data_IF_454171221943
#
_entry.id   IF_454171221943
#
_cell.length_a   1.000
_cell.length_b   1.000
_cell.length_c   1.000
_cell.angle_alpha   90.00
_cell.angle_beta   90.00
_cell.angle_gamma   90.00
#
_symmetry.space_group_name_H-M   'P 1'
#
loop_
_entity.id
_entity.type
_entity.pdbx_description
1 polymer ?
#
# COMPACT_ATOMS: atom_id res chain seq x y z
N UNK A 1 -12.41 -13.98 55.43
CA UNK A 1 -14.12 -14.94 55.06
C UNK A 1 -14.65 -14.12 55.45
N UNK A 2 -15.55 -13.57 54.06
CA UNK A 2 -16.82 -12.49 53.60
C UNK A 2 -17.34 -12.73 52.46
N UNK A 3 -18.23 -13.57 53.00
CA UNK A 3 -19.36 -13.83 51.52
C UNK A 3 -19.58 -12.81 50.81
N UNK A 4 -19.67 -13.39 49.66
CA UNK A 4 -19.96 -11.90 48.55
C UNK A 4 -22.04 -11.95 48.55
N UNK A 5 -22.31 -10.68 48.17
CA UNK A 5 -24.00 -10.04 48.71
C UNK A 5 -24.06 -10.68 47.11
N UNK A 6 -25.59 -10.99 47.46
CA UNK A 6 -26.49 -11.66 46.43
C UNK A 6 -27.37 -10.63 45.53
N UNK A 7 -27.60 -10.16 44.39
CA UNK A 7 -28.49 -9.57 42.94
C UNK A 7 -29.56 -10.22 43.02
N UNK A 8 -30.83 -9.41 43.32
CA UNK A 8 -31.91 -10.11 42.93
C UNK A 8 -32.30 -10.19 42.04
N UNK A 9 -33.15 -11.43 41.29
CA UNK A 9 -33.75 -11.65 40.02
C UNK A 9 -34.75 -10.84 39.39
N UNK A 10 -34.12 -10.41 38.01
CA UNK A 10 -35.29 -10.03 37.47
C UNK A 10 -36.26 -10.83 36.94
N UNK A 11 -37.45 -10.86 36.15
CA UNK A 11 -38.57 -11.41 35.59
C UNK A 11 -38.43 -11.77 34.48
N UNK A 12 -38.84 -12.90 33.86
CA UNK A 12 -38.82 -13.77 32.70
C UNK A 12 -39.72 -13.28 31.71
N UNK A 13 -38.63 -13.12 30.53
CA UNK A 13 -39.33 -12.85 29.30
C UNK A 13 -38.24 -13.98 28.01
N UNK A 14 -39.04 -14.12 27.00
CA UNK A 14 -38.95 -15.57 26.41
C UNK A 14 -37.66 -15.59 25.79
N UNK A 15 -37.38 -17.00 25.89
CA UNK A 15 -35.49 -17.42 25.28
C UNK A 15 -36.12 -17.61 24.03
N UNK A 16 -35.30 -16.59 23.47
CA UNK A 16 -34.72 -16.62 22.15
C UNK A 16 -33.00 -18.04 22.01
N UNK A 17 -33.32 -18.56 22.04
CA UNK A 17 -32.16 -19.41 21.48
C UNK A 17 -31.58 -19.48 20.50
N UNK A 18 -30.85 -18.78 20.14
CA UNK A 18 -29.59 -18.92 18.79
C UNK A 18 -28.97 -20.04 19.27
N UNK A 19 -29.59 -21.00 18.34
CA UNK A 19 -28.37 -22.16 17.89
C UNK A 19 -27.24 -21.65 17.10
N UNK A 20 -25.74 -21.93 17.78
CA UNK A 20 -24.48 -22.08 17.13
C UNK A 20 -25.04 -23.26 16.27
N UNK A 21 -25.11 -23.25 15.03
CA UNK A 21 -25.14 -24.18 13.63
C UNK A 21 -23.59 -24.72 13.81
N UNK A 22 -23.69 -25.84 14.68
CA UNK A 22 -21.88 -26.57 14.36
C UNK A 22 -22.27 -27.29 12.92
N UNK A 23 -21.07 -26.75 11.93
CA UNK A 23 -21.59 -27.79 10.37
C UNK A 23 -22.10 -29.43 10.13
N UNK A 24 -23.05 -29.45 10.27
CA UNK A 24 -23.69 -30.66 10.26
C UNK A 24 -22.27 -31.65 9.23
N UNK A 25 -22.20 -32.74 9.01
CA UNK A 25 -21.49 -33.48 8.48
C UNK A 25 -22.25 -34.20 6.76
N UNK A 26 -21.89 -33.13 6.12
CA UNK A 26 -22.41 -33.43 4.58
C UNK A 26 -21.45 -34.87 3.80
N UNK A 27 -22.64 -35.86 3.53
CA UNK A 27 -21.96 -36.53 2.62
C UNK A 27 -21.49 -35.87 1.59
N UNK A 28 -20.58 -36.56 0.73
CA UNK A 28 -19.75 -36.64 -0.44
C UNK A 28 -20.95 -35.90 -1.96
N UNK A 29 -21.91 -36.63 -1.61
CA UNK A 29 -23.31 -36.21 -2.67
C UNK A 29 -23.78 -34.76 -2.53
N UNK A 30 -23.55 -34.06 -1.02
CA UNK A 30 -23.86 -32.79 -0.81
C UNK A 30 -22.94 -31.46 -1.49
N UNK A 31 -21.36 -32.55 -0.93
CA UNK A 31 -20.81 -31.50 -1.44
C UNK A 31 -20.76 -31.57 -3.41
N UNK A 32 -20.58 -32.16 -3.94
CA UNK A 32 -21.10 -31.98 -5.20
C UNK A 32 -22.64 -31.38 -5.85
N UNK A 33 -23.88 -31.98 -5.36
CA UNK A 33 -24.92 -30.80 -5.36
C UNK A 33 -24.53 -29.39 -4.81
N UNK A 34 -23.54 -29.31 -4.20
CA UNK A 34 -23.22 -27.55 -3.75
C UNK A 34 -21.95 -27.43 -4.62
N UNK A 35 -20.92 -28.30 -5.18
CA UNK A 35 -20.51 -27.51 -6.62
C UNK A 35 -20.80 -27.60 -7.60
N UNK A 36 -22.41 -28.51 -7.91
CA UNK A 36 -23.28 -27.86 -9.39
C UNK A 36 -23.86 -26.52 -9.07
N UNK A 37 -24.73 -26.37 -7.52
CA UNK A 37 -25.19 -25.18 -7.42
C UNK A 37 -24.02 -23.70 -7.68
N UNK A 38 -22.58 -24.14 -7.05
CA UNK A 38 -21.87 -23.25 -7.27
C UNK A 38 -21.51 -22.94 -8.89
N UNK A 39 -21.71 -23.72 -10.00
CA UNK A 39 -21.59 -23.83 -10.90
C UNK A 39 -22.84 -22.96 -11.44
N UNK A 40 -24.00 -22.83 -10.95
CA UNK A 40 -25.50 -22.30 -11.10
C UNK A 40 -25.61 -20.75 -10.07
N UNK A 41 -24.04 -20.16 -9.67
CA UNK A 41 -24.27 -18.69 -9.86
C UNK A 41 -23.69 -18.30 -10.63
N UNK A 42 -24.97 -17.62 -11.58
CA UNK A 42 -24.75 -16.63 -12.58
C UNK A 42 -23.13 -16.18 -13.10
N UNK A 43 -22.85 -16.63 -14.11
CA UNK A 43 -21.41 -15.77 -14.42
C UNK A 43 -21.05 -14.43 -14.29
N UNK A 44 -20.71 -13.96 -13.31
CA UNK A 44 -20.31 -12.64 -13.68
C UNK A 44 -20.11 -12.14 -14.70
N UNK A 45 -20.70 -11.09 -15.33
CA UNK A 45 -20.72 -10.31 -16.56
C UNK A 45 -19.70 -9.65 -16.85
N UNK A 46 -18.53 -9.42 -17.66
CA UNK A 46 -17.47 -8.63 -18.16
C UNK A 46 -18.10 -7.13 -18.58
N UNK A 47 -18.07 -6.23 -17.68
CA UNK A 47 -18.92 -4.86 -18.40
C UNK A 47 -17.83 -4.66 -19.27
N UNK A 48 -18.12 -3.67 -20.42
CA UNK A 48 -17.42 -3.28 -21.11
C UNK A 48 -17.70 -1.46 -20.97
N UNK A 49 -17.25 -0.98 -21.29
CA UNK A 49 -17.58 0.83 -21.59
C UNK A 49 -18.64 0.74 -22.67
N UNK A 50 -19.82 1.75 -22.55
CA UNK A 50 -20.91 1.91 -23.72
C UNK A 50 -19.96 2.47 -25.01
N UNK A 51 -19.02 2.94 -24.71
CA UNK A 51 -17.82 4.06 -25.33
C UNK A 51 -17.05 2.63 -26.15
N UNK A 52 -17.10 2.12 -27.69
CA UNK A 52 -16.50 1.54 -27.97
C UNK A 52 -14.91 2.14 -28.33
N UNK A 53 -14.34 2.71 -27.51
CA UNK A 53 -12.87 2.78 -27.74
C UNK A 53 -11.67 1.43 -27.50
N UNK A 54 -11.09 1.72 -28.13
CA UNK A 54 -9.70 1.04 -28.15
C UNK A 54 -8.93 1.52 -26.74
N UNK A 55 -9.17 0.46 -25.51
CA UNK A 55 -8.83 0.83 -24.33
C UNK A 55 -6.88 0.72 -24.55
N UNK A 56 -6.09 2.29 -24.92
CA UNK A 56 -4.94 1.73 -24.69
C UNK A 56 -4.09 2.14 -23.35
N UNK A 57 -3.18 1.29 -23.02
CA UNK A 57 -2.32 1.15 -21.56
C UNK A 57 -0.79 1.86 -21.92
N UNK A 58 -0.02 2.75 -20.97
CA UNK A 58 1.13 3.15 -21.50
C UNK A 58 1.63 2.64 -20.16
N UNK A 59 2.59 1.52 -19.96
CA UNK A 59 3.25 1.04 -19.19
C UNK A 59 5.01 1.48 -19.31
N UNK A 60 5.46 2.13 -18.33
CA UNK A 60 6.88 2.80 -18.11
C UNK A 60 8.10 1.94 -17.21
N UNK A 61 9.04 1.95 -17.31
CA UNK A 61 9.89 2.20 -15.99
C UNK A 61 9.94 0.25 -15.52
N UNK A 62 9.93 -0.96 -17.03
CA UNK A 62 9.90 -1.68 -17.00
C UNK A 62 9.33 -2.64 -15.99
N UNK A 63 7.83 -2.12 -15.82
CA UNK A 63 6.69 -2.98 -15.01
C UNK A 63 6.77 -4.65 -15.36
N UNK A 64 7.06 -5.39 -14.45
CA UNK A 64 6.68 -7.08 -14.97
C UNK A 64 6.27 -7.28 -16.03
N UNK A 65 6.59 -8.50 -16.20
CA UNK A 65 5.84 -9.20 -17.96
C UNK A 65 4.32 -9.58 -17.25
N UNK A 66 4.15 -9.78 -15.91
CA UNK A 66 2.85 -10.84 -15.34
C UNK A 66 1.92 -10.12 -15.48
N UNK A 67 2.07 -8.71 -15.09
CA UNK A 67 1.03 -7.13 -15.46
C UNK A 67 0.87 -6.99 -16.95
N UNK A 68 1.81 -6.52 -17.74
CA UNK A 68 1.74 -6.78 -19.31
C UNK A 68 1.02 -8.11 -19.92
N UNK A 69 0.85 -8.99 -19.76
CA UNK A 69 0.19 -10.54 -19.81
C UNK A 69 -0.91 -10.32 -19.13
N UNK A 70 -1.24 -9.91 -18.36
CA UNK A 70 -2.48 -9.86 -17.56
C UNK A 70 -3.30 -8.86 -18.63
N UNK A 71 -2.90 -7.43 -18.88
CA UNK A 71 -3.34 -6.55 -18.92
C UNK A 71 -3.92 -7.21 -20.76
N UNK A 72 -3.28 -7.39 -21.89
CA UNK A 72 -3.03 -8.37 -23.14
C UNK A 72 -4.28 -9.66 -23.13
N UNK A 73 -4.04 -10.25 -22.10
CA UNK A 73 -5.17 -11.46 -22.02
C UNK A 73 -6.66 -10.54 -21.98
N UNK A 74 -6.75 -9.24 -21.00
CA UNK A 74 -7.94 -8.90 -20.55
C UNK A 74 -8.71 -7.95 -21.85
N UNK A 75 -7.24 -8.30 -23.14
CA UNK A 75 -8.14 -7.22 -24.27
C UNK A 75 -7.97 -5.84 -24.57
N UNK A 76 -6.78 -5.58 -23.79
CA UNK A 76 -5.72 -4.00 -23.82
C UNK A 76 -4.95 -4.21 -24.81
N UNK A 77 -5.13 -2.98 -25.07
CA UNK A 77 -3.75 -2.35 -26.07
C UNK A 77 -2.57 -1.81 -24.84
N UNK A 78 -1.42 -2.23 -24.89
CA UNK A 78 -0.86 -2.36 -24.09
C UNK A 78 0.93 -1.80 -24.73
N UNK A 79 1.40 -0.46 -24.45
CA UNK A 79 2.79 0.11 -24.86
C UNK A 79 2.99 -0.23 -23.92
N UNK A 80 4.57 -0.85 -23.70
CA UNK A 80 5.75 -1.24 -22.96
C UNK A 80 7.13 -0.62 -22.82
N UNK A 81 7.06 0.03 -21.94
CA UNK A 81 8.51 0.42 -22.49
C UNK A 81 9.47 0.71 -20.98
N UNK A 82 10.72 0.07 -21.07
CA UNK A 82 12.13 -0.36 -20.16
C UNK A 82 12.24 0.95 -18.90
N UNK A 83 12.05 2.13 -20.16
CA UNK A 83 12.60 3.36 -19.24
C UNK A 83 11.26 4.09 -18.53
N UNK A 84 11.73 5.17 -17.69
CA UNK A 84 10.96 6.54 -17.72
C UNK A 84 11.04 7.26 -18.95
N UNK A 85 9.81 8.21 -18.51
CA UNK A 85 9.89 9.10 -19.68
C UNK A 85 9.80 10.58 -19.00
N UNK A 86 10.41 11.81 -19.55
CA UNK A 86 10.44 13.22 -19.16
C UNK A 86 8.75 13.55 -19.38
N UNK A 87 8.74 14.93 -18.53
CA UNK A 87 7.59 15.34 -18.50
C UNK A 87 7.15 15.63 -19.88
N UNK A 88 7.88 16.43 -20.90
CA UNK A 88 8.04 17.06 -22.13
C UNK A 88 7.38 15.82 -22.94
N UNK A 89 7.87 14.40 -23.08
CA UNK A 89 7.41 13.54 -23.37
C UNK A 89 6.53 13.12 -23.33
N UNK A 90 5.81 12.59 -22.04
CA UNK A 90 4.34 12.26 -21.06
C UNK A 90 3.53 13.40 -22.28
N UNK A 91 3.73 14.49 -22.45
CA UNK A 91 2.92 15.47 -22.59
C UNK A 91 2.79 14.94 -24.45
N UNK A 92 3.26 14.84 -24.53
CA UNK A 92 3.39 14.63 -26.21
C UNK A 92 2.42 13.07 -26.33
N UNK A 93 2.98 12.29 -25.51
CA UNK A 93 2.18 10.61 -25.60
C UNK A 93 1.10 10.09 -24.56
N UNK A 94 0.91 10.96 -23.48
CA UNK A 94 -0.18 10.78 -22.84
C UNK A 94 -1.59 11.06 -23.38
N UNK A 95 -1.81 11.69 -23.63
CA UNK A 95 -3.43 12.28 -24.56
C UNK A 95 -3.89 11.08 -25.25
N UNK A 96 -2.77 9.77 -26.19
CA UNK A 96 -3.11 9.03 -26.40
C UNK A 96 -3.72 7.87 -25.42
N UNK A 97 -3.70 7.99 -24.03
CA UNK A 97 -3.74 6.80 -23.84
C UNK A 97 -5.15 6.38 -22.26
N UNK A 98 -5.59 5.90 -22.01
CA UNK A 98 -6.24 5.49 -21.01
C UNK A 98 -5.98 5.54 -19.70
N UNK A 99 -4.95 4.44 -19.65
CA UNK A 99 -4.37 4.67 -18.45
C UNK A 99 -2.67 4.02 -18.81
N UNK A 100 -2.17 4.57 -17.18
CA UNK A 100 -0.60 4.73 -17.40
C UNK A 100 -0.38 4.09 -16.00
N UNK A 101 0.44 3.24 -16.36
CA UNK A 101 1.44 2.16 -14.95
C UNK A 101 2.80 2.50 -14.41
N UNK A 102 3.38 3.46 -13.89
CA UNK A 102 4.87 4.03 -13.56
C UNK A 102 5.20 3.03 -12.50
N UNK A 103 6.35 3.55 -12.04
CA UNK A 103 7.31 3.34 -11.13
C UNK A 103 7.50 4.40 -10.44
N UNK A 104 8.92 4.73 -9.10
CA UNK A 104 9.48 5.74 -8.80
C UNK A 104 9.85 6.46 -9.26
N UNK A 105 10.21 6.78 -10.84
CA UNK A 105 11.12 7.68 -11.77
C UNK A 105 10.63 8.77 -12.67
N UNK A 106 8.88 8.11 -13.08
CA UNK A 106 8.16 9.20 -13.94
C UNK A 106 7.13 10.16 -13.16
N UNK A 107 7.12 11.53 -13.40
CA UNK A 107 6.40 12.30 -12.66
C UNK A 107 5.29 12.65 -13.17
N UNK A 108 4.42 12.51 -12.72
CA UNK A 108 2.88 12.92 -13.39
C UNK A 108 2.52 14.30 -12.42
N UNK A 109 2.82 15.16 -13.00
CA UNK A 109 2.76 16.56 -12.15
C UNK A 109 0.94 16.93 -12.67
N UNK A 110 0.77 18.17 -12.30
CA UNK A 110 -0.64 18.93 -12.60
C UNK A 110 -0.38 19.14 -14.03
N UNK A 111 0.98 19.57 -14.79
CA UNK A 111 1.02 19.68 -15.73
C UNK A 111 0.49 19.08 -16.95
N UNK A 112 1.25 17.92 -16.87
CA UNK A 112 0.80 16.43 -17.36
C UNK A 112 -0.28 15.89 -17.45
N UNK A 113 -0.89 15.79 -15.93
CA UNK A 113 -2.20 15.45 -15.61
C UNK A 113 -3.62 16.78 -16.68
N UNK A 114 -3.14 17.36 -16.85
CA UNK A 114 -4.12 18.17 -17.24
C UNK A 114 -4.19 18.00 -18.87
N UNK A 115 -3.18 17.58 -19.16
CA UNK A 115 -2.87 17.22 -20.99
C UNK A 115 -3.27 16.01 -20.97
N UNK A 116 -3.46 15.22 -20.24
CA UNK A 116 -4.52 13.75 -20.34
C UNK A 116 -5.77 13.60 -20.22
N UNK A 117 -6.36 14.48 -21.68
CA UNK A 117 -7.26 14.65 -21.69
C UNK A 117 -8.83 12.99 -21.91
N UNK A 118 -7.70 11.94 -22.02
CA UNK A 118 -8.51 10.62 -21.86
C UNK A 118 -8.21 9.83 -21.07
N UNK A 119 -7.32 10.34 -19.62
CA UNK A 119 -6.48 9.18 -18.85
C UNK A 119 -7.89 9.02 -17.79
N UNK A 120 -7.94 7.54 -17.63
CA UNK A 120 -9.28 6.95 -16.22
C UNK A 120 -8.54 6.68 -15.31
N UNK A 121 -7.52 6.60 -15.09
CA UNK A 121 -6.47 5.79 -14.38
C UNK A 121 -4.99 5.63 -14.53
N UNK A 122 -4.22 5.93 -13.15
CA UNK A 122 -3.20 5.88 -12.60
C UNK A 122 -2.61 4.37 -11.83
N UNK A 123 -1.70 3.21 -12.08
CA UNK A 123 -0.97 2.55 -11.39
C UNK A 123 0.23 2.90 -11.25
N UNK A 124 0.63 3.02 -9.88
CA UNK A 124 1.85 3.04 -9.55
C UNK A 124 2.00 1.67 -9.06
N UNK A 125 3.11 1.03 -10.05
CA UNK A 125 3.71 -0.87 -9.71
C UNK A 125 4.76 -0.31 -8.32
N UNK A 126 4.34 0.42 -7.55
CA UNK A 126 5.56 0.97 -6.43
C UNK A 126 4.53 0.66 -5.50
N UNK A 127 5.34 0.96 -3.83
CA UNK A 127 4.44 0.98 -2.36
C UNK A 127 4.12 2.64 -2.60
N UNK A 128 5.10 3.60 -2.37
CA UNK A 128 4.97 5.11 -2.79
C UNK A 128 4.73 5.58 -3.61
N UNK A 129 3.88 6.58 -3.96
CA UNK A 129 3.34 7.37 -4.57
C UNK A 129 3.38 9.34 -4.69
N UNK A 130 4.53 9.10 -4.18
CA UNK A 130 5.02 10.67 -4.27
C UNK A 130 5.04 11.07 -6.17
N UNK A 131 5.64 10.61 -6.42
CA UNK A 131 5.82 10.87 -7.81
C UNK A 131 4.57 11.14 -8.70
N UNK A 132 3.40 11.05 -8.04
CA UNK A 132 2.15 11.60 -8.81
C UNK A 132 1.25 12.14 -7.67
N UNK A 133 0.88 13.94 -8.21
CA UNK A 133 -0.09 14.85 -7.65
C UNK A 133 -1.27 14.28 -7.45
N UNK A 134 -1.52 13.58 -6.41
CA UNK A 134 -2.95 12.89 -6.16
C UNK A 134 -3.89 13.91 -5.98
N UNK A 135 -3.77 14.98 -5.44
CA UNK A 135 -4.94 16.13 -5.26
C UNK A 135 -5.38 17.05 -7.08
N UNK A 136 -4.46 16.92 -8.08
CA UNK A 136 -4.73 17.01 -9.24
C UNK A 136 -5.35 16.07 -10.09
N UNK A 137 -4.83 14.61 -9.50
CA UNK A 137 -5.45 13.37 -10.27
C UNK A 137 -7.08 13.14 -9.87
N UNK A 138 -7.22 13.66 -8.31
CA UNK A 138 -8.59 13.23 -8.18
C UNK A 138 -9.05 14.21 -8.71
N UNK A 139 -9.24 16.19 -8.79
CA UNK A 139 -9.66 17.03 -9.10
C UNK A 139 -9.79 16.54 -10.81
N UNK A 140 -9.26 15.58 -11.41
CA UNK A 140 -9.75 15.36 -12.68
C UNK A 140 -10.51 14.08 -12.88
N UNK A 141 -10.37 13.92 -11.95
CA UNK A 141 -11.02 12.34 -11.43
C UNK A 141 -10.69 11.05 -12.05
N UNK A 142 -9.32 11.12 -11.67
CA UNK A 142 -8.36 9.98 -12.01
C UNK A 142 -8.28 9.26 -10.98
N UNK A 143 -8.51 7.97 -9.89
CA UNK A 143 -7.89 7.26 -9.71
C UNK A 143 -6.61 6.82 -9.94
N UNK A 144 -6.11 6.62 -8.44
CA UNK A 144 -4.26 6.23 -8.21
C UNK A 144 -4.42 5.11 -7.57
N UNK A 145 -4.14 3.82 -7.77
CA UNK A 145 -3.83 2.95 -7.16
C UNK A 145 -1.99 2.41 -7.15
N UNK A 146 -1.84 1.96 -5.77
CA UNK A 146 -0.56 1.30 -5.60
C UNK A 146 -0.48 -0.04 -4.97
N UNK A 147 0.42 -0.14 -4.54
CA UNK A 147 0.56 -1.85 -3.93
C UNK A 147 1.41 -1.55 -2.55
N UNK A 148 0.37 -1.55 -1.22
CA UNK A 148 1.22 -0.84 -0.20
C UNK A 148 1.58 -2.30 0.40
N UNK A 149 1.29 -3.41 0.19
CA UNK A 149 1.74 -4.16 1.25
C UNK A 149 2.13 -5.43 0.62
N UNK A 150 2.60 -5.86 -0.47
CA UNK A 150 3.33 -6.52 -1.60
C UNK A 150 4.82 -6.87 -1.41
N UNK A 151 5.68 -5.79 -0.61
CA UNK A 151 6.87 -5.80 -0.02
C UNK A 151 6.84 -5.97 1.50
N UNK A 152 5.69 -6.33 2.04
CA UNK A 152 6.14 -6.61 3.12
C UNK A 152 7.04 -7.70 4.06
N UNK A 153 6.57 -8.87 3.36
CA UNK A 153 7.81 -10.16 3.43
C UNK A 153 8.90 -9.54 2.77
N UNK A 154 9.61 -8.74 2.23
CA UNK A 154 10.50 -8.72 1.62
C UNK A 154 11.88 -7.61 2.85
N UNK A 155 10.96 -6.96 3.36
CA UNK A 155 11.07 -5.95 4.09
C UNK A 155 11.43 -6.60 5.47
N UNK A 156 10.46 -7.64 6.38
CA UNK A 156 10.53 -8.04 6.69
C UNK A 156 12.09 -9.08 7.10
N UNK A 157 12.21 -9.82 5.85
CA UNK A 157 13.22 -10.46 5.76
C UNK A 157 14.93 -9.73 5.48
N UNK A 158 14.68 -8.54 5.64
CA UNK A 158 16.13 -7.64 5.28
C UNK A 158 16.20 -7.30 6.46
N UNK A 159 14.82 -7.18 7.41
CA UNK A 159 15.68 -6.48 8.89
C UNK A 159 16.24 -7.96 9.44
N UNK A 160 15.53 -9.07 9.50
CA UNK A 160 16.35 -10.31 10.21
C UNK A 160 17.72 -10.46 9.53
N UNK A 161 17.87 -10.35 8.53
CA UNK A 161 19.53 -10.41 7.65
C UNK A 161 19.94 -9.53 8.84
N UNK A 162 20.04 -7.83 8.45
CA UNK A 162 20.39 -7.35 9.06
C UNK A 162 20.76 -7.37 10.52
N UNK A 163 19.81 -7.51 11.68
CA UNK A 163 20.48 -7.78 12.88
C UNK A 163 21.11 -8.76 12.83
N UNK A 164 21.40 -9.83 12.32
CA UNK A 164 22.51 -10.86 12.12
C UNK A 164 23.99 -10.25 11.72
N UNK A 165 23.85 -9.35 10.53
CA UNK A 165 24.92 -8.64 10.03
C UNK A 165 25.35 -7.82 11.06
N UNK A 166 24.48 -7.10 11.89
CA UNK A 166 25.23 -6.37 12.67
C UNK A 166 25.09 -6.95 14.10
N UNK A 167 24.62 -7.74 14.79
CA UNK A 167 25.26 -7.97 15.68
C UNK A 167 26.80 -9.02 15.95
N UNK A 168 26.85 -9.59 14.59
CA UNK A 168 28.31 -10.40 14.13
C UNK A 168 29.26 -9.59 13.48
N UNK A 169 29.41 -8.36 13.20
CA UNK A 169 29.77 -7.28 12.33
C UNK A 169 30.44 -7.84 10.99
N UNK A 170 29.16 -8.50 10.29
CA UNK A 170 29.61 -9.41 9.40
C UNK A 170 30.26 -8.93 8.52
N UNK A 171 29.21 -7.65 8.26
CA UNK A 171 29.70 -7.00 6.88
C UNK A 171 31.50 -5.97 7.09
N UNK A 172 31.54 -6.14 8.12
CA UNK A 172 33.20 -4.98 8.15
C UNK A 172 34.01 -6.89 8.16
N UNK A 173 33.66 -7.49 8.59
CA UNK A 173 34.21 -8.96 8.68
C UNK A 173 34.56 -9.74 7.17
N UNK A 174 33.91 -9.31 6.72
CA UNK A 174 33.57 -9.93 5.22
C UNK A 174 34.39 -8.73 4.01
N UNK A 175 34.16 -7.33 4.88
CA UNK A 175 35.30 -6.67 3.90
C UNK A 175 36.47 -6.69 3.95
N UNK A 176 37.12 -6.95 5.37
CA UNK A 176 38.49 -7.36 5.85
C UNK A 176 39.11 -7.94 5.20
N UNK A 177 38.25 -9.36 4.78
CA UNK A 177 38.83 -10.46 4.30
C UNK A 177 39.28 -10.24 2.71
N UNK A 178 38.02 -9.50 2.51
CA UNK A 178 38.13 -9.45 0.85
C UNK A 178 39.38 -8.47 0.83
N UNK A 179 39.66 -7.55 1.52
CA UNK A 179 41.30 -7.15 1.22
C UNK A 179 42.22 -7.81 1.97
N UNK A 180 42.38 -9.40 1.95
CA UNK A 180 43.41 -9.99 2.67
C UNK A 180 43.56 -9.94 4.33
N UNK A 181 42.63 -8.91 5.12
CA UNK A 181 42.58 -8.96 6.45
C UNK A 181 42.02 -10.29 7.41
N UNK A 182 43.00 -11.00 7.85
CA UNK A 182 42.60 -11.97 8.78
C UNK A 182 42.08 -11.22 9.90
N UNK A 183 40.97 -10.96 10.82
CA UNK A 183 40.54 -10.09 11.87
C UNK A 183 39.50 -11.54 12.52
N UNK A 184 39.92 -12.62 12.55
CA UNK A 184 39.30 -13.85 13.88
C UNK A 184 39.01 -13.60 15.11
N UNK A 185 37.86 -12.68 15.69
CA UNK A 185 37.71 -12.56 16.84
C UNK A 185 36.11 -12.05 17.69
N UNK A 186 36.00 -12.64 18.47
CA UNK A 186 34.55 -12.90 19.07
C UNK A 186 34.08 -11.37 20.06
N UNK A 187 34.88 -10.91 19.83
CA UNK A 187 34.79 -9.12 21.23
C UNK A 187 33.40 -8.77 20.04
N UNK A 188 32.73 -8.03 21.11
CA UNK A 188 31.74 -7.36 20.74
C UNK A 188 30.44 -8.32 19.35
N UNK A 189 30.81 -9.61 19.46
CA UNK A 189 29.64 -10.26 18.69
C UNK A 189 28.63 -11.28 19.28
N UNK A 190 27.61 -11.28 19.25
CA UNK A 190 26.35 -11.82 19.81
C UNK A 190 25.65 -12.66 19.11
N UNK A 191 24.91 -13.54 19.86
CA UNK A 191 23.60 -14.07 19.25
C UNK A 191 22.39 -13.01 19.85
N UNK A 192 21.79 -13.27 18.30
CA UNK A 192 20.28 -12.38 18.34
C UNK A 192 19.10 -13.34 19.48
N UNK A 193 19.62 -14.49 19.36
CA UNK A 193 18.59 -15.22 20.32
C UNK A 193 18.55 -14.81 21.58
N UNK A 194 17.74 -14.53 22.07
CA UNK A 194 17.46 -13.99 23.95
C UNK A 194 17.51 -12.80 23.66
N UNK A 195 17.73 -11.87 22.75
CA UNK A 195 17.61 -10.19 22.38
C UNK A 195 16.34 -9.94 22.49
N UNK A 196 16.36 -8.27 22.84
CA UNK A 196 15.03 -7.68 22.60
C UNK A 196 14.91 -7.03 21.59
N UNK A 197 14.12 -7.71 20.85
CA UNK A 197 13.77 -6.35 19.29
C UNK A 197 12.52 -5.86 19.90
N UNK A 198 13.24 -4.51 19.72
CA UNK A 198 11.65 -3.05 19.62
C UNK A 198 11.20 -3.17 18.41
N UNK A 199 10.24 -3.18 18.32
CA UNK A 199 9.43 -2.29 16.78
C UNK A 199 8.37 -0.94 16.76
N UNK A 200 9.22 -0.32 16.23
CA UNK A 200 8.03 1.04 16.40
C UNK A 200 7.35 1.53 14.95
N UNK A 201 5.80 1.01 15.60
CA UNK A 201 5.06 0.89 14.12
C UNK A 201 4.45 -0.60 14.11
N UNK A 202 3.64 -0.82 14.39
CA UNK A 202 3.07 -2.79 14.39
C UNK A 202 2.33 -2.70 13.15
N UNK A 203 2.21 -2.33 12.14
CA UNK A 203 1.70 -2.65 10.87
C UNK A 203 1.60 -4.12 10.76
N UNK A 204 1.89 -3.78 8.99
CA UNK A 204 1.79 -5.19 8.16
C UNK A 204 3.28 -5.49 8.03
N UNK A 205 4.42 -4.74 8.30
CA UNK A 205 6.22 -5.11 8.27
C UNK A 205 6.22 -5.43 9.36
N UNK A 206 5.78 -4.73 10.91
CA UNK A 206 6.08 -4.91 12.13
C UNK A 206 5.55 -6.50 12.49
N UNK A 207 4.21 -6.60 12.15
CA UNK A 207 3.04 -7.79 12.82
C UNK A 207 4.43 -8.67 12.32
N UNK A 208 4.86 -9.11 10.66
CA UNK A 208 5.47 -9.91 10.03
C UNK A 208 6.30 -10.48 10.49
N UNK A 209 7.12 -9.11 11.00
CA UNK A 209 8.47 -9.08 11.09
C UNK A 209 8.55 -9.68 12.22
N UNK A 210 7.41 -9.58 13.93
CA UNK A 210 7.56 -9.83 15.26
C UNK A 210 7.28 -11.64 15.02
N UNK A 211 6.40 -12.25 14.41
CA UNK A 211 6.75 -13.73 13.76
C UNK A 211 8.23 -14.17 13.60
N UNK A 212 8.46 -13.50 12.91
CA UNK A 212 9.99 -14.15 12.06
C UNK A 212 10.83 -14.03 13.36
N UNK A 213 11.03 -12.97 14.05
CA UNK A 213 11.92 -12.41 14.77
C UNK A 213 11.94 -13.55 16.30
N UNK A 214 10.58 -13.83 16.78
CA UNK A 214 10.08 -14.86 17.71
C UNK A 214 10.85 -16.21 17.17
N UNK A 215 10.55 -16.49 15.91
CA UNK A 215 11.16 -18.03 15.39
C UNK A 215 12.28 -17.84 15.55
N UNK A 216 13.50 -17.10 15.39
CA UNK A 216 14.96 -16.92 16.10
C UNK A 216 14.74 -16.88 17.25
N UNK A 217 14.51 -16.64 18.46
CA UNK A 217 14.55 -16.53 19.80
C UNK A 217 14.69 -15.48 20.45
N UNK A 218 13.93 -14.43 19.83
CA UNK A 218 14.10 -12.88 20.22
C UNK A 218 12.96 -12.73 20.81
N UNK A 219 12.69 -11.97 21.81
CA UNK A 219 11.82 -11.20 23.09
C UNK A 219 11.43 -9.84 21.94
N UNK A 220 9.87 -9.80 21.62
CA UNK A 220 9.22 -8.67 21.02
C UNK A 220 8.54 -7.81 21.66
N UNK A 221 9.56 -6.57 21.42
CA UNK A 221 8.43 -5.48 22.36
C UNK A 221 7.82 -4.67 20.74
N UNK A 222 6.61 -3.62 20.97
CA UNK A 222 6.29 -2.93 19.74
C UNK A 222 6.07 -1.18 20.76
N UNK A 223 5.64 -0.73 20.16
CA UNK A 223 5.13 0.48 20.54
C UNK A 223 4.45 1.19 19.04
N UNK A 224 3.24 1.00 19.29
CA UNK A 224 2.59 2.07 18.47
C UNK A 224 1.17 2.92 18.81
N UNK A 225 1.17 3.99 18.19
CA UNK A 225 -0.38 4.98 18.26
C UNK A 225 -1.37 4.73 19.02
N UNK A 226 -1.81 3.59 18.13
CA UNK A 226 -3.35 2.47 18.69
C UNK A 226 -2.86 1.89 19.22
N UNK A 227 -4.08 0.63 20.27
CA UNK A 227 -3.48 -0.52 20.39
C UNK A 227 -4.01 -1.19 19.84
N UNK A 228 -3.05 -2.41 19.72
CA UNK A 228 -3.11 -3.38 18.26
C UNK A 228 -2.92 -4.55 19.12
N UNK A 229 -3.61 -5.66 18.64
CA UNK A 229 -4.01 -7.37 19.23
C UNK A 229 -2.36 -7.73 18.69
N UNK A 230 -1.49 -8.21 19.87
CA UNK A 230 -0.46 -8.61 19.18
C UNK A 230 -0.90 -9.71 19.38
N UNK A 231 0.14 -10.37 18.24
CA UNK A 231 0.76 -11.80 17.63
C UNK A 231 2.05 -12.65 18.31
N UNK A 232 1.44 -13.76 18.53
CA UNK A 232 2.56 -14.56 19.38
C UNK A 232 2.77 -14.37 20.86
N UNK A 233 3.78 -14.21 21.06
CA UNK A 233 4.66 -13.57 22.42
C UNK A 233 4.95 -12.28 22.48
N UNK A 234 4.79 -11.47 21.51
CA UNK A 234 5.01 -9.92 20.97
C UNK A 234 4.10 -9.10 22.41
N UNK A 235 5.02 -7.68 22.96
CA UNK A 235 4.14 -7.27 24.15
C UNK A 235 4.57 -5.52 23.09
N UNK A 236 2.89 -5.25 23.37
CA UNK A 236 3.07 -3.59 23.42
C UNK A 236 2.92 -3.12 24.53
N UNK A 237 4.07 -1.68 24.70
CA UNK A 237 4.26 -1.00 25.84
C UNK A 237 4.19 0.01 24.95
N UNK A 238 3.29 0.65 26.50
CA UNK A 238 2.61 2.48 26.56
C UNK A 238 3.65 3.51 25.88
N UNK A 239 4.88 3.73 25.99
CA UNK A 239 5.51 4.12 25.50
C UNK A 239 6.75 4.28 24.35
N UNK A 240 6.99 5.21 23.54
CA UNK A 240 8.33 4.38 22.69
C UNK A 240 9.63 5.01 23.89
N UNK A 241 9.64 4.86 24.86
CA UNK A 241 10.60 5.75 25.84
C UNK A 241 10.42 4.38 26.23
N UNK A 242 10.20 3.45 27.04
CA UNK A 242 10.37 1.86 27.25
C UNK A 242 10.42 1.67 26.42
N UNK A 243 9.83 1.16 25.15
CA UNK A 243 10.75 0.41 23.90
C UNK A 243 11.93 0.47 24.05
N UNK A 244 12.26 1.73 23.81
CA UNK A 244 13.99 2.09 23.67
C UNK A 244 14.77 1.69 24.28
N UNK A 245 14.77 2.03 25.65
CA UNK A 245 15.36 1.20 27.17
C UNK A 245 15.42 -0.10 27.40
N UNK A 246 14.41 -0.79 26.56
CA UNK A 246 14.40 -2.46 26.80
C UNK A 246 14.79 -2.80 25.86
N UNK A 247 15.45 -2.20 24.56
CA UNK A 247 15.47 -3.23 23.20
C UNK A 247 17.06 -2.74 23.25
N UNK A 248 17.87 -4.43 22.41
CA UNK A 248 18.50 -4.46 22.05
C UNK A 248 19.28 -4.20 20.95
N UNK A 249 17.90 -4.32 19.55
CA UNK A 249 17.25 -3.79 18.64
C UNK A 249 16.38 -2.87 18.61
N UNK A 250 16.52 -1.70 18.04
CA UNK A 250 15.28 -1.30 17.29
C UNK A 250 14.72 -0.70 15.86
N UNK A 251 13.69 -1.91 15.60
CA UNK A 251 13.25 -1.06 14.41
C UNK A 251 11.95 -0.35 14.04
N UNK A 252 12.37 0.66 13.39
CA UNK A 252 10.97 1.26 12.52
C UNK A 252 10.60 1.20 11.12
N UNK A 253 8.87 0.85 10.93
CA UNK A 253 7.96 0.59 10.60
C UNK A 253 6.70 1.44 10.43
N UNK A 254 7.30 2.86 10.37
CA UNK A 254 6.33 4.10 10.59
C UNK A 254 6.18 4.51 8.79
N UNK A 255 5.01 5.62 8.98
CA UNK A 255 4.70 5.85 8.00
C UNK A 255 5.26 7.28 8.04
N UNK A 256 5.76 8.17 6.69
CA UNK A 256 6.11 9.76 6.56
C UNK A 256 5.23 10.37 6.89
N UNK A 257 4.91 11.06 8.41
CA UNK A 257 3.94 12.01 8.58
C UNK A 257 4.47 13.08 9.20
N UNK A 258 4.15 14.49 9.33
CA UNK A 258 4.69 15.51 10.48
C UNK A 258 5.05 14.95 11.54
N UNK A 259 4.02 13.88 12.34
CA UNK A 259 4.51 13.29 13.44
C UNK A 259 5.59 12.66 13.71
N UNK A 260 5.97 12.09 12.72
CA UNK A 260 7.32 11.23 12.37
C UNK A 260 8.15 11.55 12.40
N UNK A 261 8.48 12.83 11.11
CA UNK A 261 9.45 12.83 11.12
C UNK A 261 10.46 13.99 12.25
N UNK A 262 11.60 12.99 11.95
CA UNK A 262 12.95 13.15 12.88
C UNK A 262 12.33 12.34 14.38
N UNK A 263 11.54 11.69 14.47
CA UNK A 263 10.90 11.18 15.52
C UNK A 263 11.97 10.02 16.70
N UNK A 264 13.17 9.97 15.60
CA UNK A 264 13.94 9.27 16.62
C UNK A 264 15.81 10.04 16.12
N UNK A 265 15.95 11.07 17.04
CA UNK A 265 16.38 12.46 17.13
C UNK A 265 17.63 12.08 18.55
N UNK A 266 18.12 13.25 18.88
CA UNK A 266 19.30 12.91 20.05
C UNK A 266 19.03 12.35 21.38
N UNK A 267 17.50 12.72 21.29
CA UNK A 267 17.18 12.60 22.78
C UNK A 267 16.87 11.09 22.93
N UNK A 268 15.84 10.73 21.73
CA UNK A 268 15.36 9.20 21.60
C UNK A 268 16.62 8.44 21.48
N UNK A 269 17.72 8.64 20.61
CA UNK A 269 18.79 7.69 20.64
C UNK A 269 19.73 7.50 21.68
N UNK A 270 19.46 8.47 22.44
CA UNK A 270 20.13 8.72 24.16
C UNK A 270 19.49 7.93 25.02
N UNK A 271 17.94 7.74 24.55
CA UNK A 271 17.00 6.61 25.56
C UNK A 271 17.43 5.09 25.29
N UNK A 272 17.95 5.24 23.81
CA UNK A 272 18.53 3.50 23.30
C UNK A 272 19.27 3.10 25.01
N UNK A 273 19.37 1.61 24.89
CA UNK A 273 20.26 1.32 25.31
C UNK A 273 21.93 1.85 25.23
N UNK A 274 23.01 1.75 25.76
CA UNK A 274 24.35 1.51 25.41
C UNK A 274 24.64 -0.13 24.77
N UNK A 275 25.15 0.23 23.56
CA UNK A 275 25.20 -0.74 22.69
C UNK A 275 24.41 -1.28 21.94
N UNK A 276 22.91 -0.76 22.21
CA UNK A 276 22.06 -0.63 21.00
C UNK A 276 22.74 -0.90 19.32
N UNK A 277 21.53 -1.58 18.99
CA UNK A 277 21.55 -0.97 16.91
C UNK A 277 20.05 -0.51 16.95
N UNK A 278 19.91 0.35 15.78
CA UNK A 278 18.72 0.79 15.03
C UNK A 278 18.96 0.45 13.72
N UNK A 279 17.87 0.46 12.92
CA UNK A 279 17.16 -0.26 11.55
C UNK A 279 16.26 0.25 11.30
N UNK A 280 16.55 1.03 10.61
CA UNK A 280 15.61 2.11 9.69
C UNK A 280 15.09 1.58 8.05
N UNK A 281 14.66 0.77 8.37
CA UNK A 281 14.26 0.21 6.40
C UNK A 281 12.31 0.84 6.29
N UNK A 282 12.24 1.82 6.79
CA UNK A 282 10.68 2.47 6.97
C UNK A 282 10.74 3.92 5.73
N UNK A 283 11.04 5.18 6.47
CA UNK A 283 11.31 6.50 5.97
C UNK A 283 12.67 7.48 6.32
N UNK A 284 12.81 7.85 5.03
CA UNK A 284 13.89 8.42 5.27
C UNK A 284 14.02 9.15 6.23
N UNK A 285 13.39 10.08 6.73
CA UNK A 285 12.73 11.58 7.20
C UNK A 285 12.85 10.81 8.63
N UNK A 286 12.55 9.69 9.37
CA UNK A 286 12.20 9.07 10.43
C UNK A 286 13.04 9.69 11.60
N UNK A 287 14.36 9.50 11.05
CA UNK A 287 15.73 9.19 11.55
C UNK A 287 16.67 10.98 11.49
N UNK A 288 16.79 11.62 12.52
CA UNK A 288 18.04 12.54 12.35
C UNK A 288 19.39 11.82 12.26
N UNK A 289 19.58 11.94 11.06
CA UNK A 289 20.91 11.16 10.70
C UNK A 289 22.35 12.07 11.05
N UNK A 290 22.02 13.20 11.36
CA UNK A 290 23.46 14.11 12.22
C UNK A 290 23.59 13.22 13.46
N UNK A 291 22.18 13.26 14.03
CA UNK A 291 22.26 12.62 15.17
C UNK A 291 22.65 11.16 15.14
N UNK A 292 22.13 10.65 14.49
CA UNK A 292 22.67 9.37 14.44
C UNK A 292 24.30 8.45 14.39
N UNK A 293 24.15 9.47 13.39
CA UNK A 293 26.26 9.63 13.17
C UNK A 293 26.57 10.30 14.78
N UNK A 294 26.31 10.90 15.42
CA UNK A 294 27.01 11.34 16.15
C UNK A 294 27.06 10.11 17.55
N UNK A 295 26.06 9.46 17.60
CA UNK A 295 25.54 7.95 18.96
C UNK A 295 26.51 6.82 18.43
N UNK A 296 26.67 7.34 16.92
CA UNK A 296 27.64 5.56 16.39
C UNK A 296 28.91 6.16 16.81
N UNK A 297 29.55 7.58 16.24
CA UNK A 297 31.07 8.32 16.54
C UNK A 297 31.14 7.53 18.31
N UNK A 298 30.10 8.35 19.13
CA UNK A 298 30.28 8.40 20.55
C UNK A 298 30.10 6.62 20.90
N UNK A 299 29.83 5.50 20.23
CA UNK A 299 29.49 4.48 20.19
C UNK A 299 28.87 4.13 21.31
N UNK A 300 27.96 5.10 21.58
CA UNK A 300 26.62 4.89 22.36
C UNK A 300 25.73 4.42 21.56
N UNK A 301 25.38 3.60 20.05
CA UNK A 301 25.18 3.13 19.69
C UNK A 301 26.24 1.59 19.11
N UNK A 302 26.03 0.45 19.02
CA UNK A 302 26.96 -0.42 18.47
C UNK A 302 26.79 -0.80 16.87
N UNK A 303 25.81 -0.04 16.27
CA UNK A 303 26.03 0.20 14.97
C UNK A 303 24.40 0.31 14.65
N UNK A 304 23.82 0.51 13.06
CA UNK A 304 23.03 0.35 12.34
C UNK A 304 22.60 0.22 10.98
N UNK A 305 21.78 -0.17 10.41
CA UNK A 305 21.26 -0.17 8.93
C UNK A 305 20.32 0.53 8.81
N UNK A 306 20.43 0.89 7.64
CA UNK A 306 19.72 2.60 6.74
C UNK A 306 19.81 2.45 5.84
N UNK A 307 18.04 2.16 5.24
CA UNK A 307 17.40 1.26 3.25
C UNK A 307 17.60 3.04 3.16
N UNK A 308 16.91 3.84 3.92
CA UNK A 308 15.98 5.13 3.15
C UNK A 308 16.72 6.28 3.79
N UNK A 309 16.93 7.42 3.15
CA UNK A 309 17.44 8.78 3.61
C UNK A 309 16.60 10.00 3.24
N UNK A 310 16.35 10.99 4.42
CA UNK A 310 15.91 12.08 3.79
C UNK A 310 16.09 12.46 2.40
N UNK A 311 17.00 12.79 1.90
CA UNK A 311 17.24 12.83 -0.26
C UNK A 311 17.84 11.50 -1.12
N UNK A 312 17.67 11.29 -1.68
CA UNK A 312 17.91 10.03 -2.51
C UNK A 312 18.52 10.37 -3.63
N UNK A 313 19.37 9.75 -4.67
CA UNK A 313 19.52 9.84 -6.10
C UNK A 313 18.39 9.36 -6.72
N UNK A 314 18.32 10.28 -7.80
CA UNK A 314 17.45 10.01 -8.79
C UNK A 314 17.57 9.02 -9.75
N UNK A 315 18.85 8.01 -9.71
CA UNK A 315 19.72 7.38 -10.97
C UNK A 315 20.71 6.39 -10.17
N UNK A 316 20.72 5.69 -9.99
CA UNK A 316 22.05 4.40 -10.21
C UNK A 316 23.23 5.18 -10.63
N UNK A 317 24.39 4.61 -9.69
CA UNK A 317 25.70 5.28 -10.06
C UNK A 317 26.41 5.47 -8.80
N UNK A 318 27.16 6.46 -8.68
CA UNK A 318 28.07 6.95 -7.63
C UNK A 318 27.72 8.88 -7.06
N UNK A 319 26.17 9.08 -6.95
CA UNK A 319 25.81 10.52 -6.80
C UNK A 319 25.29 10.27 -4.96
N UNK A 320 25.57 9.57 -4.60
CA UNK A 320 25.73 9.25 -2.85
C UNK A 320 26.26 10.40 -2.70
N UNK A 321 26.50 12.06 -1.81
CA UNK A 321 27.85 12.44 -1.67
C UNK A 321 27.15 13.54 -1.07
N UNK A 322 28.23 14.40 -0.28
CA UNK A 322 27.82 15.72 0.27
C UNK A 322 27.27 17.04 0.08
N UNK A 323 26.76 16.85 -1.32
CA UNK A 323 26.06 17.57 -2.41
C UNK A 323 24.12 17.13 -1.94
N UNK A 324 24.01 16.05 -1.82
CA UNK A 324 22.86 15.58 -1.74
C UNK A 324 22.37 15.34 -0.22
N UNK A 325 23.03 15.34 0.37
CA UNK A 325 23.46 14.95 1.99
C UNK A 325 24.24 15.49 2.69
N UNK A 326 24.66 16.65 2.97
CA UNK A 326 25.94 16.88 4.10
C UNK A 326 26.29 16.44 5.12
N UNK A 327 26.10 15.38 5.36
CA UNK A 327 26.38 14.08 6.50
C UNK A 327 26.53 12.69 5.16
N UNK A 328 26.65 12.59 4.54
CA UNK A 328 26.81 11.51 3.49
C UNK A 328 27.83 11.08 3.93
N UNK A 329 29.12 11.38 3.81
CA UNK A 329 30.14 11.24 4.05
C UNK A 329 31.21 10.76 5.17
N UNK A 330 30.38 11.59 6.50
CA UNK A 330 30.59 10.95 7.60
C UNK A 330 29.97 9.43 7.89
N UNK A 331 28.58 9.53 7.43
CA UNK A 331 27.46 7.97 7.42
C UNK A 331 28.75 7.24 6.80
N UNK A 332 28.77 7.43 5.50
CA UNK A 332 29.88 6.35 4.44
C UNK A 332 31.05 5.77 5.11
N UNK A 333 31.56 7.04 6.01
CA UNK A 333 33.26 6.09 6.91
C UNK A 333 33.12 5.38 8.30
N UNK A 334 31.81 5.01 8.53
CA UNK A 334 31.28 4.41 9.57
C UNK A 334 31.22 3.27 9.42
N UNK A 335 32.31 2.22 9.94
CA UNK A 335 32.49 0.82 9.52
C UNK A 335 31.22 -0.09 10.55
N UNK A 336 30.54 0.50 11.30
CA UNK A 336 29.28 0.23 12.24
C UNK A 336 28.13 -0.03 11.68
N UNK A 337 28.16 0.66 10.51
CA UNK A 337 27.10 1.08 9.32
C UNK A 337 26.95 -0.06 8.45
N UNK A 338 25.47 -0.66 8.13
CA UNK A 338 25.16 -0.93 6.64
C UNK A 338 24.13 -0.13 5.89
N UNK A 339 25.02 0.19 5.27
CA UNK A 339 23.69 1.28 4.06
C UNK A 339 23.05 0.46 2.87
N UNK A 340 22.25 0.73 2.52
CA UNK A 340 21.47 -0.21 1.29
C UNK A 340 20.82 0.67 0.42
N UNK A 341 20.61 0.84 -0.67
CA UNK A 341 20.51 1.72 -1.62
C UNK A 341 19.02 1.60 -1.74
N UNK A 342 17.79 1.45 -0.52
CA UNK A 342 16.34 1.58 -1.02
C UNK A 342 15.54 0.14 -1.47
N UNK A 343 16.45 -0.67 -1.35
CA UNK A 343 16.23 -1.76 -1.04
C UNK A 343 15.30 -3.11 -0.78
N UNK A 344 14.70 -2.35 0.40
CA UNK A 344 14.07 -3.16 1.42
C UNK A 344 13.05 -3.83 0.91
N UNK A 345 12.27 -3.50 -0.85
CA UNK A 345 10.99 -4.06 -1.26
C UNK A 345 11.27 -4.40 -2.70
N UNK A 346 12.78 -4.46 -3.34
CA UNK A 346 13.16 -4.75 -4.78
C UNK A 346 13.77 -5.88 -4.57
N UNK A 347 12.33 -6.91 -4.53
CA UNK A 347 12.76 -8.51 -4.90
C UNK A 347 11.99 -8.53 -5.98
N UNK A 348 12.17 -10.03 -6.68
CA UNK A 348 11.57 -10.46 -7.69
C UNK A 348 10.32 -11.02 -7.15
N UNK A 349 9.58 -11.44 -6.02
CA UNK A 349 8.63 -11.67 -5.16
C UNK A 349 7.89 -10.80 -5.41
N UNK A 350 8.75 -9.73 -4.83
CA UNK A 350 7.36 -8.31 -4.56
C UNK A 350 7.32 -7.59 -6.05
N UNK A 351 8.18 -7.44 -6.64
CA UNK A 351 8.14 -7.38 -8.21
C UNK A 351 6.94 -7.57 -8.89
N UNK A 352 6.57 -9.19 -8.54
CA UNK A 352 5.52 -10.12 -9.04
C UNK A 352 4.37 -9.10 -8.41
N UNK A 353 4.34 -9.76 -7.67
CA UNK A 353 3.02 -9.38 -6.64
C UNK A 353 2.61 -7.76 -6.78
N UNK A 354 3.09 -7.16 -7.16
CA UNK A 354 2.97 -5.49 -7.14
C UNK A 354 2.15 -5.66 -8.97
N UNK A 355 2.55 -6.38 -9.69
CA UNK A 355 2.52 -6.56 -11.32
C UNK A 355 1.25 -7.09 -11.20
N UNK A 356 0.70 -7.91 -10.49
CA UNK A 356 -0.53 -8.60 -9.88
C UNK A 356 -1.62 -7.84 -9.16
N UNK A 357 -1.14 -7.43 -8.21
CA UNK A 357 -2.31 -6.38 -7.58
C UNK A 357 -2.42 -5.45 -8.06
N UNK A 358 -1.50 -4.39 -8.71
CA UNK A 358 -1.86 -3.08 -9.57
C UNK A 358 -2.59 -3.71 -10.58
N UNK A 359 -2.24 -4.78 -11.38
CA UNK A 359 -3.29 -4.79 -13.06
C UNK A 359 -4.39 -5.22 -12.89
N UNK A 360 -4.78 -5.91 -11.40
CA UNK A 360 -5.85 -6.16 -10.69
C UNK A 360 -6.96 -5.15 -10.75
N UNK A 361 -5.99 -3.94 -9.76
CA UNK A 361 -6.89 -3.11 -9.79
C UNK A 361 -7.65 -2.08 -10.35
N UNK A 362 -6.57 -1.98 -11.72
CA UNK A 362 -6.56 -1.01 -13.50
C UNK A 362 -7.86 -1.51 -13.76
N UNK A 363 -7.47 -3.11 -13.81
CA UNK A 363 -8.69 -3.85 -15.03
C UNK A 363 -9.98 -3.81 -14.28
N UNK A 364 -9.99 -4.04 -12.77
CA UNK A 364 -11.60 -3.42 -12.21
C UNK A 364 -11.94 -2.44 -12.33
N UNK A 365 -11.11 -1.05 -12.07
CA UNK A 365 -11.33 0.02 -12.28
C UNK A 365 -11.91 0.35 -13.87
N UNK A 366 -11.24 0.28 -14.58
CA UNK A 366 -11.54 0.11 -16.14
C UNK A 366 -12.81 -0.74 -16.77
N UNK A 367 -13.12 -1.51 -15.88
CA UNK A 367 -14.30 -2.49 -16.80
C UNK A 367 -15.06 -2.39 -15.39
N UNK A 368 -15.06 -2.39 -14.55
CA UNK A 368 -16.35 -2.39 -13.24
C UNK A 368 -16.86 -0.79 -12.68
N UNK A 369 -16.14 -0.04 -13.15
CA UNK A 369 -15.97 1.26 -12.19
C UNK A 369 -15.37 1.42 -10.74
N UNK A 370 -14.99 0.41 -10.00
CA UNK A 370 -14.69 -0.18 -9.02
C UNK A 370 -13.33 0.82 -8.72
N UNK A 371 -12.94 1.56 -7.01
CA UNK A 371 -12.19 2.64 -6.70
C UNK A 371 -11.44 2.34 -5.57
N UNK A 372 -11.99 0.87 -5.11
CA UNK A 372 -11.19 0.12 -3.78
C UNK A 372 -10.21 0.21 -4.14
N UNK A 373 -9.10 0.65 -2.79
CA UNK A 373 -7.49 0.85 -2.61
C UNK A 373 -7.19 1.90 -3.20
N UNK A 374 -7.48 2.80 -3.66
CA UNK A 374 -7.48 4.19 -4.75
C UNK A 374 -7.08 4.98 -3.59
N UNK A 375 -5.68 5.46 -3.36
CA UNK A 375 -4.62 6.16 -2.70
C UNK A 375 -5.55 7.51 -2.43
N UNK A 376 -6.27 8.07 -3.31
CA UNK A 376 -6.34 9.47 -3.77
C UNK A 376 -7.97 9.84 -4.01
N UNK A 377 -9.00 8.75 -4.11
CA UNK A 377 -10.02 8.86 -4.32
C UNK A 377 -11.13 8.48 -3.14
N UNK A 378 -12.56 9.12 -3.26
CA UNK A 378 -13.08 7.90 -2.62
C UNK A 378 -13.61 6.26 -3.15
N UNK A 379 -13.86 5.76 -2.36
CA UNK A 379 -13.75 3.99 -2.16
C UNK A 379 -14.91 3.72 -2.37
N UNK A 380 -15.27 3.43 -3.56
CA UNK A 380 -16.85 2.60 -3.82
C UNK A 380 -16.86 1.61 -4.80
N UNK A 381 -17.56 0.30 -4.21
CA UNK A 381 -17.39 -0.61 -5.04
C UNK A 381 -19.51 -1.42 -5.12
N UNK A 382 -19.33 -1.83 -6.05
CA UNK A 382 -20.95 -2.48 -6.29
C UNK A 382 -20.27 -4.13 -6.46
N UNK A 383 -21.09 -5.05 -6.22
CA UNK A 383 -21.62 -6.38 -5.96
C UNK A 383 -21.41 -6.69 -7.72
N UNK A 384 -21.02 -7.63 -8.19
CA UNK A 384 -21.11 -7.80 -9.58
C UNK A 384 -22.38 -8.07 -10.78
N UNK A 385 -22.48 -8.03 -12.07
CA UNK A 385 -24.07 -8.06 -12.40
C UNK A 385 -24.24 -9.45 -13.12
N UNK A 386 -25.08 -10.12 -12.77
CA UNK A 386 -25.37 -11.27 -13.88
C UNK A 386 -25.64 -11.19 -15.34
N UNK A 387 -24.97 -12.27 -16.00
CA UNK A 387 -24.79 -11.72 -16.97
C UNK A 387 -26.48 -11.97 -18.45
N UNK A 388 -27.48 -12.32 -17.39
CA UNK A 388 -28.73 -12.43 -17.76
C UNK A 388 -29.81 -11.13 -17.38
N UNK A 389 -28.48 -10.01 -16.44
CA UNK A 389 -29.36 -9.17 -15.99
C UNK A 389 -29.24 -8.06 -17.19
N UNK A 390 -30.54 -7.03 -18.14
CA UNK A 390 -30.36 -6.15 -18.72
C UNK A 390 -30.53 -4.82 -17.81
N UNK A 391 -28.86 -4.87 -17.61
CA UNK A 391 -28.45 -3.62 -16.48
C UNK A 391 -27.35 -2.96 -16.82
N UNK A 392 -27.58 -1.27 -16.65
CA UNK A 392 -26.32 -0.60 -17.17
C UNK A 392 -25.70 0.10 -15.95
N UNK A 393 -24.71 -0.22 -15.61
CA UNK A 393 -23.67 0.20 -15.01
C UNK A 393 -23.49 2.17 -14.49
N UNK A 394 -23.29 2.87 -14.28
CA UNK A 394 -23.17 4.62 -14.21
C UNK A 394 -21.97 4.65 -12.94
N UNK A 395 -21.64 5.08 -13.76
CA UNK A 395 -19.97 5.45 -12.83
C UNK A 395 -19.56 7.06 -12.89
N UNK A 396 -20.47 8.14 -12.01
CA UNK A 396 -20.26 9.51 -12.23
C UNK A 396 -19.31 10.16 -10.83
N UNK A 397 -18.15 11.00 -11.64
CA UNK A 397 -17.83 11.60 -10.87
C UNK A 397 -17.83 12.87 -10.78
N UNK A 398 -17.89 13.67 -9.65
CA UNK A 398 -18.24 14.98 -9.82
C UNK A 398 -17.74 15.45 -8.49
N UNK A 399 -17.84 16.66 -8.63
CA UNK A 399 -17.59 17.71 -7.47
C UNK A 399 -18.50 18.06 -6.26
N UNK A 400 -17.83 17.76 -4.86
CA UNK A 400 -18.79 17.50 -3.90
C UNK A 400 -19.24 18.61 -3.59
N UNK A 401 -21.12 18.94 -4.27
CA UNK A 401 -21.47 19.82 -3.68
C UNK A 401 -23.01 19.93 -3.70
N UNK A 402 -23.76 20.55 -2.87
CA UNK A 402 -25.37 19.93 -2.76
C UNK A 402 -26.07 20.03 -4.08
N UNK A 403 -27.13 19.00 -3.94
CA UNK A 403 -28.28 19.15 -4.83
C UNK A 403 -27.73 17.71 -6.03
N UNK A 404 -26.20 17.31 -6.31
CA UNK A 404 -25.97 16.88 -7.42
C UNK A 404 -26.67 15.15 -6.81
N UNK A 405 -26.76 14.69 -6.14
CA UNK A 405 -27.57 13.59 -5.97
C UNK A 405 -28.58 13.53 -6.17
N UNK A 406 -29.64 14.58 -6.21
CA UNK A 406 -31.12 14.73 -6.74
C UNK A 406 -30.78 14.96 -7.68
N UNK A 407 -30.25 15.52 -8.39
CA UNK A 407 -30.19 16.11 -9.89
C UNK A 407 -30.08 14.32 -11.14
N UNK A 408 -28.79 13.81 -10.33
CA UNK A 408 -28.47 12.12 -10.76
C UNK A 408 -29.83 11.25 -10.75
N UNK A 409 -30.33 11.49 -9.96
CA UNK A 409 -31.46 10.19 -9.17
C UNK A 409 -33.09 11.04 -10.06
N UNK A 410 -32.85 12.06 -10.25
CA UNK A 410 -34.19 12.90 -11.25
C UNK A 410 -33.89 12.03 -12.57
N UNK A 411 -32.15 12.74 -12.84
CA UNK A 411 -32.07 12.09 -14.34
C UNK A 411 -32.72 10.37 -14.15
N UNK A 412 -32.37 9.68 -13.44
CA UNK A 412 -32.79 7.70 -13.14
C UNK A 412 -34.22 7.85 -12.79
N UNK A 413 -34.84 8.89 -12.78
CA UNK A 413 -36.78 8.54 -12.10
C UNK A 413 -37.35 7.87 -13.67
N UNK A 414 -37.04 7.04 -14.83
CA UNK A 414 -38.07 6.02 -15.13
C UNK A 414 -37.47 4.96 -15.14
N UNK A 415 -36.45 4.82 -14.69
CA UNK A 415 -35.55 3.84 -14.05
C UNK A 415 -35.60 3.18 -13.09
N UNK A 416 -35.61 1.78 -12.90
CA UNK A 416 -35.07 1.02 -11.04
C UNK A 416 -33.80 1.03 -11.31
N UNK A 417 -33.42 1.99 -10.01
CA UNK A 417 -32.07 1.67 -9.58
C UNK A 417 -32.00 0.60 -8.68
N UNK A 418 -31.19 -0.09 -9.32
CA UNK A 418 -31.41 -1.53 -8.23
C UNK A 418 -30.14 -1.52 -7.20
N UNK A 419 -28.97 -1.21 -7.87
CA UNK A 419 -27.93 -0.78 -6.63
C UNK A 419 -27.61 0.40 -6.77
N UNK A 420 -27.15 1.46 -5.51
CA UNK A 420 -26.48 2.56 -5.62
C UNK A 420 -25.35 2.37 -4.60
N UNK A 421 -23.90 3.37 -4.80
CA UNK A 421 -23.29 3.36 -3.85
C UNK A 421 -22.45 4.83 -3.85
N UNK A 422 -22.86 5.91 -3.01
CA UNK A 422 -21.97 7.09 -3.15
C UNK A 422 -20.76 7.37 -2.15
N UNK A 423 -19.56 7.88 -2.28
CA UNK A 423 -18.94 8.31 -0.94
C UNK A 423 -18.18 9.61 -1.82
N UNK A 424 -17.35 10.37 -0.90
CA UNK A 424 -17.02 11.36 -0.84
C UNK A 424 -15.58 11.57 -0.26
N UNK A 425 -14.55 11.93 -0.91
CA UNK A 425 -13.25 12.54 -0.14
C UNK A 425 -13.00 13.88 -0.70
N UNK A 426 -12.56 14.95 0.25
CA UNK A 426 -12.18 16.42 -0.28
C UNK A 426 -13.81 17.18 -1.12
N UNK A 427 -13.05 17.43 -1.83
CA UNK A 427 -14.03 18.35 -3.15
C UNK A 427 -14.59 17.14 -4.18
N UNK A 428 -14.05 16.20 -3.97
CA UNK A 428 -14.19 14.96 -5.47
C UNK A 428 -15.61 13.89 -4.48
N UNK A 429 -16.40 13.40 -5.44
CA UNK A 429 -17.47 12.84 -5.02
C UNK A 429 -17.65 11.76 -6.10
N UNK A 430 -17.76 10.29 -5.83
CA UNK A 430 -18.56 8.95 -7.15
C UNK A 430 -19.05 8.84 -6.23
N UNK A 431 -19.80 8.11 -7.58
CA UNK A 431 -21.57 7.60 -7.44
C UNK A 431 -21.68 6.60 -8.08
N UNK A 432 -21.73 5.19 -8.00
CA UNK A 432 -21.83 4.20 -8.96
C UNK A 432 -23.35 3.43 -8.73
N UNK A 433 -23.84 3.27 -9.68
CA UNK A 433 -25.61 3.18 -9.75
C UNK A 433 -25.55 1.58 -10.88
N UNK A 434 -26.28 0.97 -10.66
CA UNK A 434 -26.91 -0.20 -11.28
C UNK A 434 -28.51 0.34 -12.02
N UNK A 435 -28.86 0.57 -12.98
CA UNK A 435 -29.86 0.82 -13.37
C UNK A 435 -30.30 -0.49 -14.46
N UNK A 436 -31.84 -0.96 -14.24
CA UNK A 436 -32.00 -1.81 -14.50
C UNK A 436 -33.10 -1.55 -15.92
N UNK A 437 -32.97 -2.48 -16.89
CA UNK A 437 -33.81 -2.17 -18.15
C UNK A 437 -33.64 -1.46 -19.40
N UNK A 438 -32.28 -0.50 -19.22
CA UNK A 438 -32.06 0.75 -20.07
C UNK A 438 -31.95 0.16 -21.49
N UNK A 439 -32.85 0.54 -22.16
CA UNK A 439 -32.54 0.53 -23.63
C UNK A 439 -31.45 1.43 -24.06
N UNK A 440 -30.36 0.64 -25.48
CA UNK A 440 -29.74 1.55 -25.84
C UNK A 440 -29.81 2.47 -26.41
N UNK A 441 -30.95 2.96 -26.89
CA UNK A 441 -31.16 4.15 -26.96
C UNK A 441 -31.63 5.26 -25.91
N UNK A 442 -31.97 4.78 -24.86
CA UNK A 442 -31.88 5.38 -23.57
C UNK A 442 -30.78 5.95 -22.83
N UNK A 443 -29.86 4.88 -22.74
CA UNK A 443 -28.13 5.26 -22.79
C UNK A 443 -27.47 6.29 -23.00
N UNK A 444 -28.00 6.55 -24.27
CA UNK A 444 -27.18 8.10 -24.87
C UNK A 444 -28.18 8.93 -24.07
N UNK A 445 -29.12 9.13 -24.10
CA UNK A 445 -30.26 10.24 -23.24
C UNK A 445 -29.60 10.17 -21.29
N UNK A 446 -29.85 8.84 -20.67
CA UNK A 446 -29.35 8.98 -19.70
C UNK A 446 -28.05 9.94 -19.24
N UNK A 447 -26.75 9.47 -20.41
CA UNK A 447 -25.25 9.79 -20.39
C UNK A 447 -25.48 11.83 -20.46
N UNK A 448 -26.53 11.80 -21.75
CA UNK A 448 -26.14 13.73 -21.74
C UNK A 448 -26.50 14.11 -20.83
N UNK A 449 -28.13 13.53 -19.91
CA UNK A 449 -28.62 14.32 -18.94
C UNK A 449 -27.62 14.35 -17.86
N UNK A 450 -27.23 13.26 -17.01
CA UNK A 450 -26.00 13.12 -16.16
C UNK A 450 -24.97 13.86 -16.47
N UNK A 451 -24.42 14.20 -17.79
CA UNK A 451 -23.07 14.79 -18.12
C UNK A 451 -23.39 16.24 -18.39
N UNK A 452 -24.65 16.48 -18.23
CA UNK A 452 -24.90 18.37 -18.47
C UNK A 452 -25.01 18.69 -17.02
N UNK A 453 -25.07 17.81 -15.95
CA UNK A 453 -24.76 18.16 -14.34
C UNK A 453 -23.64 19.81 -14.87
N UNK A 454 -23.19 20.36 -13.89
CA UNK A 454 -22.15 21.68 -13.86
C UNK A 454 -20.94 21.01 -13.01
N UNK A 455 -21.47 19.76 -12.19
CA UNK A 455 -20.71 19.30 -11.55
C UNK A 455 -20.43 17.90 -11.55
N UNK A 456 -20.80 17.76 -12.89
CA UNK A 456 -19.65 16.34 -13.73
C UNK A 456 -18.21 17.36 -14.05
N UNK A 457 -17.32 15.90 -13.51
CA UNK A 457 -16.19 15.67 -13.49
C UNK A 457 -16.29 14.96 -14.79
N UNK A 458 -16.57 13.71 -14.29
CA UNK A 458 -16.11 12.69 -15.29
C UNK A 458 -17.37 11.47 -15.56
N UNK A 459 -18.43 10.84 -15.98
CA UNK A 459 -19.06 9.77 -16.25
C UNK A 459 -19.00 8.63 -17.51
N UNK A 460 -18.80 7.33 -16.67
CA UNK A 460 -18.80 6.66 -17.68
C UNK A 460 -20.24 5.28 -17.31
N UNK A 461 -20.60 5.01 -18.26
CA UNK A 461 -21.29 4.15 -18.99
C UNK A 461 -20.78 2.33 -19.03
N UNK A 462 -21.01 1.38 -18.46
CA UNK A 462 -20.69 0.21 -18.76
C UNK A 462 -21.81 -0.84 -19.18
N UNK A 463 -22.23 -1.46 -20.00
CA UNK A 463 -23.13 -2.07 -20.56
C UNK A 463 -22.81 -3.99 -20.94
#
# INVERSE_FOLDING_TARGET
MTSPIGIPGAPTSPRSVGASISPSTGTLHNHFANMRRQEEVGRSKVLHPVENEDLRLLLLENISQGAVDHFRKNGYTVDHYAKAMSEDELLEHLPNYHAIGIRSKTKLTARVLKAANKLLVIGCFCIGTNQVDLEAAASAGIPVFNSPFSNSRSVAELVMSELVVLSRQLFERSYELRTGVWNKQSKNCWEIRGKTLGIVGYGHIGSQLSVLAESFGLRVLFHDVIPLMPLGSARQVDSLKTLLAESDFVTLHVPELPETINMISTEELAAMKQGAYLINNARGKVVDIPALVQALKSKHLAGAAIDVFPSEPGANGAPFDDQLNSWASELRNLHNVVLTPHIGGSTEEAQRMIGEEVSQALSRCLSHGSTLGAVNFPEVDLRAISTDDNVVRVCHVHRNQPGVLRAVNEAFAEYNVLKQYSDSKGDVAYLMADIAQVSPRDVNRLKEVVTANPANILTRFFA
#
